data_IF_815915318021
#
_entry.id   IF_815915318021
#
_cell.length_a   1.000
_cell.length_b   1.000
_cell.length_c   1.000
_cell.angle_alpha   90.00
_cell.angle_beta   90.00
_cell.angle_gamma   90.00
#
_symmetry.space_group_name_H-M   'P 1'
#
loop_
_entity.id
_entity.type
_entity.pdbx_description
1 polymer ?
#
# COMPACT_ATOMS: atom_id res chain seq x y z
N UNK A 1 -0.51 3.24 21.14
CA UNK A 1 -1.45 2.67 20.36
C UNK A 1 -0.54 3.25 18.72
N UNK A 2 0.06 4.22 18.58
CA UNK A 2 0.25 4.39 17.44
C UNK A 2 1.66 3.92 16.75
N UNK A 3 2.61 3.59 17.65
CA UNK A 3 3.85 2.82 17.82
C UNK A 3 3.27 1.17 16.75
N UNK A 4 2.43 0.65 17.59
CA UNK A 4 1.97 -0.78 17.35
C UNK A 4 1.35 -0.58 15.40
N UNK A 5 0.28 0.12 15.30
CA UNK A 5 0.07 0.73 13.81
C UNK A 5 0.83 0.86 13.08
N UNK A 6 1.82 1.32 13.44
CA UNK A 6 3.12 2.16 12.79
C UNK A 6 3.72 0.59 12.16
N UNK A 7 3.96 0.04 12.76
CA UNK A 7 4.84 -1.36 12.79
C UNK A 7 3.98 -2.36 11.90
N UNK A 8 2.91 -2.40 12.34
CA UNK A 8 1.88 -3.56 11.60
C UNK A 8 1.62 -2.94 9.86
N UNK A 9 1.85 -1.80 9.85
CA UNK A 9 1.35 -0.98 8.39
C UNK A 9 2.67 -1.06 7.55
N UNK A 10 3.78 -0.86 8.80
CA UNK A 10 5.40 -0.86 7.86
C UNK A 10 6.00 -2.05 7.37
N UNK A 11 5.47 -3.15 8.31
CA UNK A 11 5.70 -4.69 8.48
C UNK A 11 4.59 -4.99 6.91
N UNK A 12 3.52 -4.72 7.01
CA UNK A 12 2.42 -4.80 5.73
C UNK A 12 2.62 -4.38 4.70
N UNK A 13 3.10 -3.13 4.27
CA UNK A 13 4.20 -2.64 3.37
C UNK A 13 5.14 -3.72 2.53
N UNK A 14 6.38 -3.69 3.54
CA UNK A 14 7.23 -4.56 3.02
C UNK A 14 7.26 -5.94 2.72
N UNK A 15 5.92 -6.50 3.23
CA UNK A 15 5.85 -7.44 2.99
C UNK A 15 5.19 -8.04 1.62
N UNK A 16 4.18 -7.04 1.05
CA UNK A 16 3.35 -6.86 0.32
C UNK A 16 3.93 -6.54 -1.10
N UNK A 17 4.99 -5.43 -0.77
CA UNK A 17 6.35 -5.27 -1.76
C UNK A 17 6.94 -6.12 -2.13
N UNK A 18 7.56 -7.16 -1.25
CA UNK A 18 8.11 -8.44 -1.49
C UNK A 18 7.33 -8.85 -2.50
N UNK A 19 5.96 -9.38 -2.20
CA UNK A 19 5.05 -10.06 -2.78
C UNK A 19 5.31 -9.26 -4.42
N UNK A 20 4.92 -8.47 -4.83
CA UNK A 20 4.94 -7.84 -5.89
C UNK A 20 6.02 -8.08 -7.13
N UNK A 21 7.00 -8.26 -6.29
CA UNK A 21 8.71 -8.70 -7.28
C UNK A 21 8.72 -10.70 -7.48
N UNK A 22 8.05 -11.30 -5.93
CA UNK A 22 8.63 -12.57 -6.11
C UNK A 22 7.35 -13.29 -7.02
N UNK A 23 6.31 -12.51 -6.96
CA UNK A 23 5.11 -13.52 -8.21
C UNK A 23 5.67 -13.34 -9.79
N UNK A 24 5.10 -14.15 -10.55
CA UNK A 24 4.98 -14.36 -11.99
C UNK A 24 3.82 -13.79 -12.18
N UNK A 25 2.91 -13.45 -11.34
CA UNK A 25 1.48 -13.37 -12.44
C UNK A 25 1.23 -12.14 -11.95
N UNK A 26 0.83 -11.12 -13.28
CA UNK A 26 0.11 -9.87 -13.03
C UNK A 26 -0.50 -9.63 -11.86
N UNK A 27 -1.38 -10.59 -12.22
CA UNK A 27 -3.02 -10.08 -11.14
C UNK A 27 -2.30 -10.21 -10.09
N UNK A 28 -1.61 -11.40 -9.51
CA UNK A 28 -1.11 -11.10 -8.15
C UNK A 28 -0.25 -10.24 -7.40
N UNK A 29 0.64 -9.92 -8.80
CA UNK A 29 1.57 -8.53 -8.34
C UNK A 29 0.90 -7.34 -8.64
N UNK A 30 -0.53 -7.42 -8.93
CA UNK A 30 -1.47 -6.03 -8.87
C UNK A 30 -1.85 -6.15 -7.46
N UNK A 31 -2.45 -7.28 -6.95
CA UNK A 31 -2.94 -6.99 -5.81
C UNK A 31 -2.02 -7.24 -4.21
N UNK A 32 -0.48 -7.45 -4.41
CA UNK A 32 0.39 -7.27 -3.96
C UNK A 32 0.73 -5.95 -3.50
N UNK A 33 0.70 -4.95 -5.12
CA UNK A 33 1.03 -3.80 -5.42
C UNK A 33 -0.22 -3.03 -3.93
N UNK A 34 -1.40 -3.23 -4.27
CA UNK A 34 -2.75 -2.77 -4.05
C UNK A 34 -2.62 -2.50 -2.19
N UNK A 35 -2.07 -4.23 -1.56
CA UNK A 35 -1.83 -4.39 -0.22
C UNK A 35 -0.78 -3.46 0.04
N UNK A 36 0.36 -3.21 -0.42
CA UNK A 36 1.62 -2.25 -0.39
C UNK A 36 0.92 -0.36 -0.15
N UNK A 37 0.68 -0.34 -1.35
CA UNK A 37 -0.04 1.44 -1.57
C UNK A 37 -0.93 1.42 -0.34
N UNK A 38 -1.61 0.65 0.15
CA UNK A 38 -3.18 0.57 1.35
C UNK A 38 -2.17 1.17 2.48
N UNK A 39 -0.92 0.07 2.67
CA UNK A 39 -0.22 0.07 4.50
C UNK A 39 0.42 1.71 4.02
N UNK A 40 1.36 1.86 2.98
CA UNK A 40 1.54 3.44 2.28
C UNK A 40 0.65 4.84 3.06
N UNK A 41 -1.11 4.37 2.16
CA UNK A 41 -1.56 4.80 3.16
C UNK A 41 -1.89 4.84 4.15
N UNK A 42 -1.85 4.08 5.58
CA UNK A 42 -2.42 4.25 6.93
C UNK A 42 -1.27 4.62 7.33
N UNK A 43 0.20 4.96 6.63
CA UNK A 43 1.42 5.55 7.10
C UNK A 43 1.60 6.75 6.93
N UNK A 44 0.65 7.16 5.64
CA UNK A 44 0.09 8.91 6.04
C UNK A 44 -0.73 9.17 6.94
N UNK A 45 -1.74 8.52 7.39
CA UNK A 45 -2.74 8.68 8.26
C UNK A 45 -2.09 9.15 10.15
N UNK A 46 -0.76 8.22 9.52
CA UNK A 46 -0.05 8.34 11.22
C UNK A 46 0.35 8.80 11.22
N UNK A 47 1.24 9.71 10.28
CA UNK A 47 1.28 10.81 9.44
C UNK A 47 0.82 12.18 10.26
N UNK A 48 -0.64 12.26 10.24
CA UNK A 48 -1.44 13.28 10.27
C UNK A 48 -1.50 13.87 8.71
N UNK A 49 -1.30 13.28 7.60
CA UNK A 49 -0.97 13.36 6.36
C UNK A 49 -2.53 13.18 5.31
N UNK A 50 -3.53 13.35 5.95
CA UNK A 50 -5.00 12.49 5.69
C UNK A 50 -5.19 12.94 4.23
N UNK A 51 -5.26 13.96 3.54
CA UNK A 51 -4.85 14.29 2.31
C UNK A 51 -3.59 13.29 1.23
N UNK A 52 -2.95 13.11 1.59
CA UNK A 52 -2.08 12.42 0.87
C UNK A 52 -2.46 10.75 0.84
N UNK A 53 -2.92 10.57 2.22
CA UNK A 53 -3.63 9.13 1.93
C UNK A 53 -4.71 8.92 1.32
N UNK A 54 -5.57 9.75 0.88
CA UNK A 54 -6.33 9.63 0.29
C UNK A 54 -5.89 10.06 -0.91
N UNK A 55 -5.46 10.54 -1.73
CA UNK A 55 -4.76 10.89 -2.73
C UNK A 55 -4.25 9.52 -3.35
N UNK A 56 -2.99 8.96 -2.79
CA UNK A 56 -2.36 7.52 -2.69
C UNK A 56 -3.65 6.65 -3.02
N UNK A 57 -4.71 6.68 -2.35
CA UNK A 57 -5.78 5.45 -2.90
C UNK A 57 -6.40 5.88 -3.87
N UNK A 58 -6.52 7.32 -4.44
CA UNK A 58 -7.69 7.40 -5.30
C UNK A 58 -6.54 7.15 -6.72
N UNK A 59 -5.70 7.79 -6.63
CA UNK A 59 -4.70 7.78 -7.98
C UNK A 59 -4.09 6.48 -8.13
N UNK A 60 -3.24 6.08 -6.94
CA UNK A 60 -2.36 5.04 -7.10
C UNK A 60 -3.26 3.49 -7.33
N UNK A 61 -3.91 3.62 -6.11
CA UNK A 61 -5.14 2.15 -6.19
C UNK A 61 -5.97 2.32 -6.95
N UNK A 62 -6.78 3.41 -7.11
CA UNK A 62 -7.76 3.30 -8.29
C UNK A 62 -7.28 3.50 -9.73
N UNK A 63 -6.79 4.25 -10.20
CA UNK A 63 -6.41 4.72 -11.61
C UNK A 63 -4.91 3.92 -12.27
N UNK A 64 -3.88 3.29 -11.62
CA UNK A 64 -2.90 2.86 -11.91
C UNK A 64 -3.31 1.27 -12.05
N UNK A 65 -3.47 1.15 -10.47
CA UNK A 65 -3.44 -0.82 -10.59
C UNK A 65 -4.70 -0.94 -11.57
N UNK A 66 -5.53 -0.81 -12.07
CA UNK A 66 -6.63 -1.15 -12.85
C UNK A 66 -6.02 -1.23 -14.03
N UNK A 67 -4.98 -0.19 -14.70
CA UNK A 67 -4.50 -0.38 -16.09
C UNK A 67 -3.11 -1.27 -15.97
N UNK A 68 -2.81 -2.05 -14.94
CA UNK A 68 -2.24 -2.92 -14.93
C UNK A 68 -2.58 -4.54 -15.44
#
# INVERSE_FOLDING_TARGET
>A
MGLILFYAAATLTLFASFGVVATRNIVHAALFLLAALAGVAGLFVLLYAEFLALVQLLIYGGAIIIVI
#
